data_IF_454277569314
#
_entry.id   IF_454277569314
#
_cell.length_a   1.000
_cell.length_b   1.000
_cell.length_c   1.000
_cell.angle_alpha   90.00
_cell.angle_beta   90.00
_cell.angle_gamma   90.00
#
_symmetry.space_group_name_H-M   'P 1'
#
loop_
_entity.id
_entity.type
_entity.pdbx_description
1 polymer ?
#
# COMPACT_ATOMS: atom_id res chain seq x y z
N UNK A 1 -12.94 -3.86 19.18
CA UNK A 1 -11.50 -5.33 18.84
C UNK A 1 -11.83 -5.80 18.19
N UNK A 2 -13.13 -6.74 18.44
CA UNK A 2 -13.66 -8.24 17.33
C UNK A 2 -13.58 -7.58 15.89
N UNK A 3 -14.33 -6.41 15.27
CA UNK A 3 -14.49 -6.48 14.05
C UNK A 3 -13.05 -6.49 13.52
N UNK A 4 -12.63 -6.05 14.29
CA UNK A 4 -10.81 -5.65 13.09
C UNK A 4 -10.12 -6.74 13.40
N UNK A 5 -10.53 -7.46 13.83
CA UNK A 5 -9.72 -8.75 13.93
C UNK A 5 -10.29 -9.87 13.08
N UNK A 6 -11.74 -9.93 12.74
CA UNK A 6 -12.08 -10.28 11.71
C UNK A 6 -12.05 -9.84 10.39
N UNK A 7 -11.91 -9.14 10.08
CA UNK A 7 -11.74 -8.11 8.52
C UNK A 7 -11.94 -8.74 7.16
N UNK A 8 -12.16 -8.66 6.66
CA UNK A 8 -12.58 -9.72 5.32
C UNK A 8 -11.25 -9.22 4.51
N UNK A 9 -10.31 -10.42 3.88
CA UNK A 9 -9.19 -9.85 3.14
C UNK A 9 -9.35 -10.49 1.46
N UNK A 10 -10.40 -10.85 1.17
CA UNK A 10 -10.62 -11.48 -0.12
C UNK A 10 -12.24 -11.38 -0.56
N UNK A 11 -12.78 -10.37 0.28
CA UNK A 11 -14.11 -10.32 -0.16
C UNK A 11 -14.53 -9.42 -0.11
N UNK A 12 -14.23 -8.66 -1.08
CA UNK A 12 -15.12 -7.35 -1.70
C UNK A 12 -16.56 -7.43 -1.33
N UNK A 13 -17.61 -7.19 -1.69
CA UNK A 13 -19.02 -6.69 -0.91
C UNK A 13 -19.08 -7.03 0.32
N UNK A 14 -18.59 -8.31 1.43
CA UNK A 14 -18.49 -8.39 2.49
C UNK A 14 -17.54 -7.20 3.41
N UNK A 15 -16.74 -6.41 2.71
CA UNK A 15 -15.28 -5.66 2.93
C UNK A 15 -16.16 -4.24 3.24
N UNK A 16 -17.47 -4.21 2.18
CA UNK A 16 -18.22 -3.25 2.03
C UNK A 16 -19.36 -2.99 3.33
N UNK A 17 -20.03 -4.54 3.36
CA UNK A 17 -20.73 -4.67 4.58
C UNK A 17 -20.18 -4.10 5.82
N UNK A 18 -18.94 -4.84 6.21
CA UNK A 18 -18.02 -4.17 7.10
C UNK A 18 -17.97 -2.53 7.34
N UNK A 19 -17.75 -2.29 6.39
CA UNK A 19 -17.88 -0.82 6.03
C UNK A 19 -19.22 -0.05 6.55
N UNK A 20 -19.79 -0.02 6.19
CA UNK A 20 -21.37 -0.04 6.53
C UNK A 20 -21.70 -0.05 7.84
N UNK A 21 -21.23 -1.32 8.44
CA UNK A 21 -21.38 -1.79 10.27
C UNK A 21 -20.63 -1.03 10.64
N UNK A 22 -19.16 -0.86 10.40
CA UNK A 22 -18.24 0.35 10.97
C UNK A 22 -19.15 1.71 11.37
N UNK A 23 -19.64 2.05 9.94
CA UNK A 23 -19.80 3.68 10.14
C UNK A 23 -21.15 3.44 10.63
N UNK A 24 -21.81 2.32 10.99
CA UNK A 24 -23.20 2.76 12.19
C UNK A 24 -22.68 2.62 13.53
N UNK A 25 -21.45 2.04 13.76
CA UNK A 25 -20.66 2.20 15.17
C UNK A 25 -20.20 3.49 15.63
N UNK A 26 -19.88 3.93 14.52
CA UNK A 26 -18.83 5.59 14.74
C UNK A 26 -19.53 6.60 14.55
N UNK A 27 -21.06 6.23 14.48
CA UNK A 27 -22.20 7.29 14.49
C UNK A 27 -22.77 7.32 15.95
N UNK A 28 -22.54 6.45 16.62
CA UNK A 28 -23.07 6.20 18.43
C UNK A 28 -21.70 6.27 19.38
N UNK A 29 -20.73 6.43 18.96
CA UNK A 29 -19.17 5.83 19.70
C UNK A 29 -18.98 7.15 20.42
N UNK A 30 -19.01 7.32 21.61
CA UNK A 30 -18.66 8.02 22.83
C UNK A 30 -16.79 8.53 22.46
N UNK A 31 -16.53 9.63 22.07
CA UNK A 31 -15.08 9.96 21.99
C UNK A 31 -13.88 9.69 22.60
N UNK A 32 -14.11 9.38 24.12
CA UNK A 32 -13.32 8.55 24.97
C UNK A 32 -13.04 7.28 24.66
N UNK A 33 -13.57 6.96 24.24
CA UNK A 33 -13.56 5.33 23.85
C UNK A 33 -12.66 5.00 21.94
N UNK A 34 -12.83 5.85 21.47
CA UNK A 34 -12.73 5.91 20.24
C UNK A 34 -11.02 6.17 20.21
N UNK A 35 -10.54 7.50 20.75
CA UNK A 35 -9.56 7.51 20.95
C UNK A 35 -8.23 5.96 21.37
N UNK A 36 -9.23 5.31 22.34
CA UNK A 36 -8.60 3.98 22.47
C UNK A 36 -8.59 2.87 20.91
N UNK A 37 -9.28 3.08 19.78
CA UNK A 37 -9.27 2.19 18.77
C UNK A 37 -8.94 3.01 17.41
N UNK A 38 -8.65 4.01 17.58
CA UNK A 38 -8.69 4.74 16.35
C UNK A 38 -7.64 4.61 15.18
N UNK A 39 -6.30 4.52 16.31
CA UNK A 39 -4.91 3.71 15.67
C UNK A 39 -5.19 2.96 14.80
N UNK A 40 -5.68 1.65 15.32
CA UNK A 40 -6.04 0.45 14.81
C UNK A 40 -6.92 0.30 13.83
N UNK A 41 -8.06 1.47 14.11
CA UNK A 41 -8.43 1.39 13.26
C UNK A 41 -8.19 2.20 11.48
N UNK A 42 -8.00 2.84 11.89
CA UNK A 42 -7.61 3.92 10.76
C UNK A 42 -6.03 3.26 10.05
N UNK A 43 -5.16 2.30 10.47
CA UNK A 43 -4.77 1.40 9.51
C UNK A 43 -5.25 0.51 8.91
N UNK A 44 -6.30 0.36 9.61
CA UNK A 44 -7.02 -0.87 8.14
C UNK A 44 -7.81 -0.18 7.43
N UNK A 45 -8.58 1.00 7.40
CA UNK A 45 -8.88 2.15 6.66
C UNK A 45 -8.12 2.72 5.65
N UNK A 46 -6.83 2.55 6.15
CA UNK A 46 -5.58 3.02 4.61
C UNK A 46 -5.47 2.07 3.98
N UNK A 47 -6.10 0.90 4.06
CA UNK A 47 -5.42 -0.24 3.41
C UNK A 47 -6.52 -0.11 2.44
N UNK A 48 -8.23 0.14 2.35
CA UNK A 48 -9.51 -0.25 2.06
C UNK A 48 -9.42 0.86 1.43
N UNK A 49 -9.10 2.10 1.42
CA UNK A 49 -9.26 3.49 0.75
C UNK A 49 -9.12 3.33 -0.97
N UNK A 50 -10.48 2.87 -1.46
CA UNK A 50 -11.06 3.30 -1.97
C UNK A 50 -12.40 3.57 -2.51
N UNK A 51 -12.90 3.85 -0.58
CA UNK A 51 -14.19 4.78 -0.82
C UNK A 51 -13.94 5.50 0.63
N UNK A 52 -14.51 6.87 0.00
CA UNK A 52 -14.31 7.68 1.44
C UNK A 52 -15.75 8.03 1.45
N UNK A 53 -16.49 7.73 2.88
CA UNK A 53 -17.46 8.31 3.32
C UNK A 53 -17.91 9.16 4.37
N UNK A 54 -18.77 10.38 4.47
CA UNK A 54 -18.54 11.77 4.51
C UNK A 54 -18.77 12.19 6.00
N UNK A 55 -19.19 11.32 7.04
CA UNK A 55 -18.79 11.63 8.35
C UNK A 55 -17.94 11.47 9.10
N UNK A 56 -16.58 11.03 8.49
CA UNK A 56 -15.25 10.89 9.15
C UNK A 56 -14.78 11.73 9.23
N UNK A 57 -15.54 13.16 8.69
CA UNK A 57 -14.40 14.48 8.72
C UNK A 57 -14.81 15.25 10.35
N UNK A 58 -15.41 15.11 10.96
CA UNK A 58 -15.15 16.03 12.52
C UNK A 58 -14.63 15.24 13.26
N UNK A 59 -14.72 13.75 13.40
CA UNK A 59 -13.50 13.17 14.43
C UNK A 59 -12.19 13.47 14.01
N UNK A 60 -12.19 13.41 12.77
CA UNK A 60 -10.39 13.61 12.15
C UNK A 60 -10.00 14.97 12.66
N UNK A 61 -10.42 15.93 12.26
CA UNK A 61 -10.44 17.16 12.74
C UNK A 61 -9.60 17.33 14.47
N UNK A 62 -9.95 16.14 15.34
CA UNK A 62 -9.99 16.59 16.94
C UNK A 62 -8.48 15.56 16.80
N UNK A 63 -7.94 14.62 16.00
CA UNK A 63 -7.16 13.49 16.08
C UNK A 63 -6.39 13.97 14.97
N UNK A 64 -6.08 15.26 14.11
CA UNK A 64 -5.94 14.73 12.31
C UNK A 64 -4.05 14.74 12.84
N UNK A 65 -3.32 15.17 13.96
CA UNK A 65 -2.05 14.59 14.28
C UNK A 65 -1.62 12.97 14.23
N UNK A 66 -2.39 12.42 14.52
CA UNK A 66 -2.26 11.07 14.82
C UNK A 66 -2.96 10.42 13.37
N UNK A 67 -3.97 10.32 12.92
CA UNK A 67 -4.76 9.98 11.90
C UNK A 67 -4.18 10.49 10.37
N UNK A 68 -3.80 11.41 10.18
CA UNK A 68 -2.74 12.00 9.12
C UNK A 68 -2.04 11.28 8.36
N UNK A 69 -1.06 11.19 9.47
CA UNK A 69 0.27 10.37 8.95
C UNK A 69 -0.30 9.22 8.35
N UNK A 70 -0.81 8.14 9.08
CA UNK A 70 -1.55 6.91 8.80
C UNK A 70 -2.02 6.57 7.13
N UNK A 71 -3.04 7.53 7.00
CA UNK A 71 -4.04 7.82 5.75
C UNK A 71 -3.40 8.17 4.27
N UNK A 72 -2.56 9.43 4.95
CA UNK A 72 -1.96 10.42 3.81
C UNK A 72 -0.94 9.28 2.99
N UNK A 73 -0.31 8.51 3.09
CA UNK A 73 0.93 7.56 1.99
C UNK A 73 0.22 6.76 1.20
N UNK A 74 -1.36 6.25 1.72
CA UNK A 74 -2.26 5.22 0.83
C UNK A 74 -2.93 6.39 -0.22
N UNK A 75 -3.92 7.61 0.86
CA UNK A 75 -4.63 8.56 -0.18
C UNK A 75 -3.56 9.28 -1.26
N UNK A 76 -2.33 9.56 -0.45
CA UNK A 76 -1.35 9.82 -2.08
C UNK A 76 -0.95 9.29 -2.85
N UNK A 77 -0.70 8.25 -2.64
CA UNK A 77 -0.24 7.02 -3.65
C UNK A 77 -1.37 6.60 -4.62
N UNK A 78 -2.57 6.51 -4.54
CA UNK A 78 -4.11 6.36 -4.78
C UNK A 78 -4.23 7.47 -5.71
N UNK A 79 -4.29 8.94 -5.18
CA UNK A 79 -4.27 10.45 -6.08
C UNK A 79 -3.06 10.11 -7.39
N UNK A 80 -2.24 9.45 -7.42
CA UNK A 80 -1.16 9.23 -8.60
C UNK A 80 -1.39 8.03 -9.53
N UNK A 81 -2.11 6.82 -9.19
CA UNK A 81 -2.40 6.09 -9.64
C UNK A 81 -3.36 5.37 -9.99
N UNK A 82 -4.49 5.90 -9.29
CA UNK A 82 -6.03 5.37 -10.12
C UNK A 82 -6.41 5.72 -11.04
N UNK A 83 -7.11 5.13 -11.75
CA UNK A 83 -7.38 5.21 -13.27
C UNK A 83 -9.24 6.06 -13.37
N UNK A 84 -10.22 5.37 -12.16
CA UNK A 84 -11.26 5.37 -11.73
C UNK A 84 -11.42 7.38 -11.84
N UNK A 85 -11.85 8.18 -12.15
CA UNK A 85 -12.39 9.39 -12.19
C UNK A 85 -13.04 10.05 -10.98
N UNK A 86 -13.79 9.46 -10.63
CA UNK A 86 -15.04 9.41 -9.42
C UNK A 86 -13.73 9.06 -8.16
N UNK A 87 -13.31 8.13 -7.96
CA UNK A 87 -12.48 7.79 -6.81
C UNK A 87 -11.50 8.80 -6.76
N UNK A 88 -10.69 9.18 -8.24
CA UNK A 88 -10.01 9.99 -7.75
C UNK A 88 -10.20 11.30 -7.20
N UNK A 89 -11.75 12.09 -7.99
CA UNK A 89 -12.29 13.14 -7.29
C UNK A 89 -12.30 12.92 -5.56
N UNK A 90 -13.32 12.04 -5.07
CA UNK A 90 -13.38 11.43 -3.78
C UNK A 90 -12.34 11.87 -2.87
N UNK A 91 -10.38 11.17 -3.62
CA UNK A 91 -9.36 11.19 -3.28
C UNK A 91 -8.85 12.27 -3.07
N UNK A 92 -9.12 13.12 -3.41
CA UNK A 92 -8.94 15.20 -3.77
C UNK A 92 -9.60 15.50 -2.66
N UNK A 93 -11.12 15.11 -2.74
CA UNK A 93 -11.68 15.82 -1.61
C UNK A 93 -11.03 15.80 -0.37
N UNK A 94 -10.80 14.21 0.24
CA UNK A 94 -10.23 14.01 1.15
C UNK A 94 -9.29 14.38 1.48
N UNK A 95 -8.17 14.52 0.64
CA UNK A 95 -6.93 15.43 0.72
C UNK A 95 -7.00 17.08 0.95
N UNK A 96 -7.84 16.97 -0.05
CA UNK A 96 -8.41 18.88 0.39
C UNK A 96 -8.80 19.56 2.28
N UNK A 97 -9.32 18.20 2.37
CA UNK A 97 -10.03 18.33 3.49
C UNK A 97 -9.21 18.66 5.21
N UNK A 98 -8.23 18.17 4.85
CA UNK A 98 -6.91 17.17 5.89
C UNK A 98 -6.32 18.44 5.83
N UNK A 99 -5.91 18.99 4.12
CA UNK A 99 -5.54 20.77 4.26
C UNK A 99 -5.86 21.89 4.90
N UNK A 100 -7.28 21.60 4.55
CA UNK A 100 -7.78 22.92 5.43
C UNK A 100 -7.80 22.43 7.15
N UNK A 101 -7.85 21.72 7.50
CA UNK A 101 -8.34 20.98 9.24
C UNK A 101 -6.28 21.56 9.53
N UNK A 102 -5.42 21.08 8.68
CA UNK A 102 -4.13 21.10 9.11
C UNK A 102 -2.94 21.63 8.09
N UNK A 103 -2.70 22.81 7.35
CA UNK A 103 -2.13 22.68 6.45
C UNK A 103 -0.15 22.17 6.98
N UNK A 104 0.01 23.27 8.24
CA UNK A 104 1.37 22.60 8.68
C UNK A 104 1.74 21.08 8.35
N UNK A 105 0.93 20.29 8.81
CA UNK A 105 0.78 19.12 9.46
C UNK A 105 0.46 18.47 8.00
N UNK A 106 -0.19 18.36 7.02
CA UNK A 106 -0.19 18.26 5.81
C UNK A 106 0.99 18.33 5.08
N UNK A 107 1.65 19.42 5.06
CA UNK A 107 3.15 19.59 4.32
C UNK A 107 4.21 18.42 5.06
N UNK A 108 4.17 18.84 6.53
CA UNK A 108 5.23 17.81 6.88
C UNK A 108 4.83 16.32 6.47
N UNK A 109 4.01 15.81 6.24
CA UNK A 109 3.59 14.60 5.77
C UNK A 109 3.67 14.08 4.35
N UNK A 110 3.43 15.38 4.01
CA UNK A 110 3.88 15.42 2.22
C UNK A 110 5.81 15.05 2.02
N UNK A 111 6.36 15.80 3.07
CA UNK A 111 7.77 16.24 3.13
C UNK A 111 8.40 14.80 3.80
N UNK A 112 7.88 13.97 4.28
CA UNK A 112 7.90 12.83 4.97
C UNK A 112 8.09 11.69 4.13
N UNK A 113 6.74 11.29 3.46
CA UNK A 113 6.14 10.47 2.70
C UNK A 113 7.31 10.70 1.16
N UNK A 114 7.61 11.66 0.83
CA UNK A 114 8.64 11.69 -0.07
C UNK A 114 10.12 11.37 0.40
N UNK A 115 10.81 11.56 1.30
CA UNK A 115 12.13 11.24 1.92
C UNK A 115 11.83 9.98 2.00
N UNK A 116 10.51 8.97 2.87
CA UNK A 116 10.42 7.56 2.38
C UNK A 116 10.51 6.87 1.11
N UNK A 117 9.83 7.47 0.10
CA UNK A 117 10.12 7.09 -1.20
C UNK A 117 11.47 6.89 -1.85
N UNK A 118 12.20 8.23 -1.10
CA UNK A 118 13.62 7.94 -1.79
C UNK A 118 14.75 6.91 -1.00
N UNK A 119 14.33 6.70 0.92
CA UNK A 119 14.64 5.63 0.97
C UNK A 119 14.44 4.31 1.22
N UNK A 120 12.98 3.90 0.33
CA UNK A 120 12.50 2.73 0.05
C UNK A 120 13.76 2.41 -1.48
N UNK A 121 13.70 3.11 -2.41
CA UNK A 121 14.28 2.94 -3.77
C UNK A 121 15.75 2.96 -3.43
N UNK A 122 16.37 3.59 -2.40
CA UNK A 122 17.97 3.31 -1.97
C UNK A 122 17.79 2.21 -1.82
N UNK A 123 16.85 1.64 -0.79
CA UNK A 123 16.90 0.12 -0.05
C UNK A 123 16.84 -0.71 -1.40
N UNK A 124 15.95 -0.68 -2.27
CA UNK A 124 15.94 -1.24 -3.02
C UNK A 124 17.42 -1.49 -4.31
N UNK A 125 17.73 -0.43 -4.46
CA UNK A 125 19.42 -0.62 -5.18
C UNK A 125 19.82 -1.33 -4.05
N UNK A 126 20.19 -1.07 -3.31
CA UNK A 126 20.73 -1.66 -2.15
C UNK A 126 21.19 -2.94 -2.01
N UNK A 127 19.58 -3.61 -2.08
CA UNK A 127 19.35 -5.17 -2.22
C UNK A 127 19.61 -5.59 -3.68
N UNK A 128 19.10 -5.18 -4.82
CA UNK A 128 19.42 -5.68 -6.07
C UNK A 128 20.88 -5.26 -5.95
N UNK A 129 21.97 -4.95 -5.59
CA UNK A 129 23.72 -5.21 -5.90
C UNK A 129 24.26 -5.78 -5.27
N UNK A 130 23.18 -6.28 -4.09
CA UNK A 130 23.35 -7.49 -3.31
C UNK A 130 23.41 -8.76 -4.06
N UNK A 131 22.29 -8.76 -4.30
CA UNK A 131 22.08 -10.23 -5.35
C UNK A 131 22.62 -10.09 -6.44
N UNK A 132 23.02 -9.27 -7.48
CA UNK A 132 23.99 -9.19 -8.63
C UNK A 132 25.39 -9.81 -7.75
N UNK A 133 25.54 -9.15 -6.47
CA UNK A 133 27.18 -9.62 -5.80
C UNK A 133 27.00 -11.38 -5.68
N UNK A 134 26.09 -11.63 -4.93
CA UNK A 134 25.70 -13.13 -4.98
C UNK A 134 25.50 -13.91 -6.12
N UNK A 135 25.16 -13.58 -7.15
CA UNK A 135 24.99 -14.33 -8.28
C UNK A 135 26.01 -14.11 -8.99
N UNK A 136 27.30 -13.13 -9.26
CA UNK A 136 28.11 -13.19 -9.96
C UNK A 136 29.00 -14.36 -8.96
N UNK A 137 29.69 -14.58 -7.29
CA UNK A 137 30.36 -15.19 -6.84
C UNK A 137 29.61 -16.43 -7.20
N UNK A 138 27.76 -16.88 -7.25
CA UNK A 138 27.71 -17.75 -7.68
C UNK A 138 28.30 -18.76 -8.88
N UNK A 139 28.06 -17.80 -10.28
CA UNK A 139 28.67 -18.26 -11.08
C UNK A 139 30.08 -18.36 -11.29
N UNK A 140 31.39 -17.29 -10.57
CA UNK A 140 32.77 -17.61 -10.62
C UNK A 140 33.26 -18.69 -9.49
N UNK A 141 32.20 -19.52 -8.50
CA UNK A 141 32.70 -20.42 -8.32
C UNK A 141 32.46 -21.97 -8.58
N UNK A 142 31.82 -21.99 -9.93
CA UNK A 142 31.20 -23.16 -10.85
C UNK A 142 32.53 -23.75 -11.57
N UNK A 143 32.87 -24.79 -11.00
CA UNK A 143 34.33 -26.10 -11.11
C UNK A 143 34.03 -26.03 -12.55
N UNK A 144 34.42 -26.41 -13.51
CA UNK A 144 34.14 -26.71 -15.02
C UNK A 144 33.53 -28.08 -15.23
N UNK A 145 33.33 -28.69 -14.28
CA UNK A 145 32.25 -29.80 -14.05
C UNK A 145 31.11 -30.08 -13.52
N UNK A 146 30.26 -28.67 -13.72
CA UNK A 146 28.87 -28.20 -13.11
C UNK A 146 27.96 -28.07 -14.41
N UNK A 147 28.23 -28.61 -15.66
CA UNK A 147 27.21 -28.27 -17.13
C UNK A 147 26.36 -29.38 -16.59
N UNK A 148 26.74 -30.53 -16.51
CA UNK A 148 25.60 -31.70 -16.18
C UNK A 148 24.65 -32.05 -15.25
N UNK A 149 25.07 -31.31 -13.95
CA UNK A 149 23.91 -31.53 -12.90
C UNK A 149 22.90 -30.41 -12.78
N UNK A 150 23.41 -28.76 -13.53
CA UNK A 150 21.99 -28.16 -12.68
C UNK A 150 21.74 -27.20 -13.58
N UNK A 151 21.43 -27.83 -14.97
CA UNK A 151 21.00 -26.95 -16.48
C UNK A 151 19.44 -27.65 -15.96
N UNK A 152 18.89 -28.29 -15.16
CA UNK A 152 17.47 -28.65 -15.30
C UNK A 152 16.60 -27.95 -14.16
N UNK A 153 17.30 -27.75 -12.89
CA UNK A 153 16.83 -26.97 -11.91
C UNK A 153 16.65 -25.33 -11.61
N UNK A 154 17.94 -25.03 -12.33
CA UNK A 154 18.08 -23.11 -12.30
C UNK A 154 16.97 -22.50 -12.93
N UNK A 155 16.85 -22.64 -14.04
CA UNK A 155 16.11 -22.36 -15.07
C UNK A 155 14.29 -22.53 -14.77
N UNK A 156 13.43 -23.24 -13.65
CA UNK A 156 12.62 -23.54 -13.48
C UNK A 156 12.41 -22.53 -12.40
N UNK A 157 13.20 -22.33 -11.08
CA UNK A 157 12.94 -21.84 -9.96
C UNK A 157 12.95 -20.20 -9.98
N UNK A 158 14.53 -19.57 -11.06
CA UNK A 158 14.11 -18.31 -11.21
C UNK A 158 13.02 -18.04 -11.95
N UNK A 159 12.91 -18.91 -13.24
CA UNK A 159 11.15 -18.60 -13.52
C UNK A 159 9.78 -18.41 -12.96
N UNK A 160 10.08 -19.47 -11.87
CA UNK A 160 8.68 -19.18 -11.31
C UNK A 160 8.77 -17.81 -10.08
N UNK A 161 9.88 -18.04 -9.71
CA UNK A 161 10.10 -16.57 -8.77
C UNK A 161 9.93 -15.43 -9.87
N UNK A 162 10.52 -15.09 -10.21
CA UNK A 162 10.27 -13.79 -11.50
C UNK A 162 8.57 -14.05 -11.75
N UNK A 163 7.94 -15.24 -11.88
CA UNK A 163 6.20 -15.15 -12.47
C UNK A 163 5.71 -14.86 -11.52
N UNK A 164 6.14 -15.27 -9.85
CA UNK A 164 5.54 -14.77 -8.84
C UNK A 164 5.48 -13.46 -8.35
N UNK A 165 6.63 -12.58 -9.09
CA UNK A 165 6.74 -11.19 -8.71
C UNK A 165 5.94 -10.72 -9.61
N UNK A 166 5.99 -11.15 -10.96
CA UNK A 166 4.92 -10.66 -11.28
C UNK A 166 3.31 -10.48 -11.45
N UNK A 167 2.93 -11.27 -10.92
CA UNK A 167 1.54 -12.07 -10.06
C UNK A 167 0.98 -11.00 -8.94
N UNK A 168 2.18 -10.68 -8.15
CA UNK A 168 1.84 -9.81 -7.30
C UNK A 168 1.54 -8.07 -7.06
N UNK A 169 1.96 -7.61 -8.73
CA UNK A 169 1.38 -5.97 -8.62
C UNK A 169 0.40 -5.84 -9.81
N UNK A 170 -0.66 -5.47 -9.03
CA UNK A 170 -1.83 -4.69 -9.98
C UNK A 170 -1.77 -3.75 -10.30
N UNK A 171 -0.89 -3.68 -11.61
CA UNK A 171 -0.98 -2.70 -12.67
C UNK A 171 -0.04 -2.77 -13.25
N UNK A 172 -0.15 -3.38 -14.70
CA UNK A 172 0.08 -2.46 -15.87
C UNK A 172 -0.17 -3.95 -17.25
N UNK A 173 -1.05 -3.75 -17.81
CA UNK A 173 -1.39 -4.76 -19.14
C UNK A 173 -0.80 -3.50 -20.13
N UNK A 174 0.25 -4.58 -20.37
CA UNK A 174 0.79 -3.92 -22.06
C UNK A 174 1.49 -4.88 -22.85
N UNK A 175 0.99 -4.92 -23.82
CA UNK A 175 0.72 -6.56 -24.50
C UNK A 175 2.75 -5.99 -25.17
N UNK A 176 2.96 -7.70 -25.58
CA UNK A 176 4.68 -7.19 -26.67
C UNK A 176 3.88 -6.67 -27.75
N UNK A 177 5.79 -6.16 -28.46
CA UNK A 177 5.44 -6.34 -29.90
C UNK A 177 5.55 -7.32 -30.59
N UNK A 178 4.94 -7.11 -31.88
CA UNK A 178 4.79 -8.61 -32.94
C UNK A 178 6.03 -8.51 -33.60
N UNK A 179 6.88 -9.22 -33.58
CA UNK A 179 7.56 -9.05 -34.26
C UNK A 179 7.00 -10.39 -35.34
N UNK A 180 7.27 -9.32 -36.64
CA UNK A 180 7.31 -9.26 -38.21
C UNK A 180 8.00 -8.66 -39.00
#
# INVERSE_FOLDING_TARGET
>A
MALLKYWPKTHSPKEVMFLNELEAILDVIEPSEFVKTMEPLFQQLAKCVSSPHFQVADLISDNAAKILPIMFPSLYRNSKTHCNKIIHGLIYNALKVFMETNQKLFDDCTQQFKAEELKEKLKMKVQEEAWVKIENLAKASLCPCFPLCLGQFFSSYVRVCISLLCLTSPSSVRPPPALL
#
